data_IF_357728313013
#
_entry.id   IF_357728313013
#
_cell.length_a   1.000
_cell.length_b   1.000
_cell.length_c   1.000
_cell.angle_alpha   90.00
_cell.angle_beta   90.00
_cell.angle_gamma   90.00
#
_symmetry.space_group_name_H-M   'P 1'
#
loop_
_entity.id
_entity.type
_entity.pdbx_description
1 polymer ?
#
# COMPACT_ATOMS: atom_id res chain seq x y z
N UNK A 1 17.64 15.33 19.29
CA UNK A 1 16.40 14.93 20.81
C UNK A 1 14.86 14.40 20.00
N UNK A 2 14.58 13.19 21.17
CA UNK A 2 12.97 13.31 21.02
C UNK A 2 12.17 14.35 20.70
N UNK A 3 12.08 15.10 21.59
CA UNK A 3 11.92 16.42 21.70
C UNK A 3 11.44 16.88 20.62
N UNK A 4 12.91 17.49 19.70
CA UNK A 4 13.04 18.29 19.56
C UNK A 4 12.70 17.80 17.56
N UNK A 5 12.50 15.58 17.20
CA UNK A 5 11.68 15.89 16.34
C UNK A 5 9.99 15.70 16.58
N UNK A 6 9.62 15.63 17.75
CA UNK A 6 8.34 15.76 18.15
C UNK A 6 7.79 17.34 17.35
N UNK A 7 8.48 18.30 18.03
CA UNK A 7 8.06 19.53 17.67
C UNK A 7 8.09 19.25 16.85
N UNK A 8 9.20 19.47 15.42
CA UNK A 8 9.44 19.07 14.42
C UNK A 8 8.24 18.65 13.06
N UNK A 9 7.78 17.30 13.91
CA UNK A 9 6.77 16.94 13.46
C UNK A 9 5.29 17.71 13.49
N UNK A 10 5.10 18.36 14.69
CA UNK A 10 3.84 18.77 15.25
C UNK A 10 4.20 20.51 14.47
N UNK A 11 5.01 20.82 14.04
CA UNK A 11 5.25 22.01 13.03
C UNK A 11 4.99 21.56 11.84
N UNK A 12 5.12 20.38 11.39
CA UNK A 12 5.22 20.55 10.28
C UNK A 12 3.42 19.85 9.96
N UNK A 13 3.16 19.22 10.56
CA UNK A 13 1.45 19.00 10.69
C UNK A 13 0.35 20.33 10.33
N UNK A 14 0.92 21.10 11.11
CA UNK A 14 0.40 22.61 11.08
C UNK A 14 0.51 23.16 10.05
N UNK A 15 1.80 22.94 9.32
CA UNK A 15 2.25 23.64 8.08
C UNK A 15 1.44 23.31 7.14
N UNK A 16 0.71 22.02 6.89
CA UNK A 16 0.35 21.30 6.27
C UNK A 16 1.54 20.09 5.31
N UNK A 17 2.71 20.30 5.32
CA UNK A 17 4.11 19.69 5.29
C UNK A 17 3.57 18.26 4.80
N UNK A 18 2.78 17.68 5.41
CA UNK A 18 2.78 16.29 5.48
C UNK A 18 1.48 15.48 4.22
N UNK A 19 0.57 16.96 4.04
CA UNK A 19 -0.49 16.66 3.35
C UNK A 19 -0.40 16.34 2.41
N UNK A 20 -1.30 15.65 1.65
CA UNK A 20 -1.31 15.30 -0.29
C UNK A 20 -2.40 16.29 -0.60
N UNK A 21 -2.58 16.13 -1.98
CA UNK A 21 -3.51 16.91 -2.64
C UNK A 21 -4.85 17.52 -2.03
N UNK A 22 -5.66 16.10 -1.40
CA UNK A 22 -6.83 16.14 -0.48
C UNK A 22 -7.01 16.92 0.54
N UNK A 23 -6.00 17.75 1.09
CA UNK A 23 -5.14 17.45 2.36
C UNK A 23 -5.38 17.00 3.57
N UNK A 24 -5.70 15.69 3.81
CA UNK A 24 -5.15 15.00 4.66
C UNK A 24 -3.63 13.75 4.00
N UNK A 25 -2.84 13.60 5.71
CA UNK A 25 -2.15 12.90 5.47
C UNK A 25 -2.00 11.57 4.75
N UNK A 26 -1.11 11.09 3.85
CA UNK A 26 -1.45 10.07 3.17
C UNK A 26 -0.88 8.96 4.72
N UNK A 27 -1.63 8.04 3.94
CA UNK A 27 -1.79 6.75 4.93
C UNK A 27 0.02 6.14 5.00
N UNK A 28 1.08 6.11 4.57
CA UNK A 28 2.15 5.78 4.51
C UNK A 28 3.22 6.61 5.29
N UNK A 29 2.71 8.06 4.43
CA UNK A 29 3.46 8.80 5.93
C UNK A 29 3.14 8.90 7.39
N UNK A 30 1.78 9.16 7.11
CA UNK A 30 0.98 9.11 8.74
C UNK A 30 1.81 7.75 9.62
N UNK A 31 1.73 6.76 8.94
CA UNK A 31 2.50 5.55 9.57
C UNK A 31 4.13 5.76 10.04
N UNK A 32 5.01 6.26 9.13
CA UNK A 32 6.03 6.76 9.65
C UNK A 32 6.27 8.32 11.05
N UNK A 33 5.35 8.93 10.89
CA UNK A 33 5.07 9.67 11.78
C UNK A 33 4.53 9.24 13.13
N UNK A 34 4.13 8.02 13.21
CA UNK A 34 3.42 7.16 14.32
C UNK A 34 4.55 6.54 14.71
N UNK A 35 5.40 5.92 14.16
CA UNK A 35 6.80 5.32 14.31
C UNK A 35 7.61 6.41 15.25
N UNK A 36 7.93 7.16 14.84
CA UNK A 36 8.68 8.63 15.51
C UNK A 36 8.10 8.65 16.61
N UNK A 37 6.78 8.85 16.95
CA UNK A 37 6.19 9.76 18.31
C UNK A 37 6.19 8.23 19.29
N UNK A 38 6.94 7.16 18.84
CA UNK A 38 6.55 6.17 19.72
C UNK A 38 5.30 5.61 20.48
N UNK A 39 3.84 5.81 20.20
CA UNK A 39 2.54 5.70 20.56
C UNK A 39 2.49 4.41 20.65
N UNK A 40 2.61 3.60 21.71
CA UNK A 40 2.56 2.35 21.85
C UNK A 40 1.66 1.34 21.06
N UNK A 41 0.30 1.83 21.23
CA UNK A 41 -1.14 1.01 20.72
C UNK A 41 -0.56 0.86 18.79
N UNK A 42 -0.05 1.75 18.36
CA UNK A 42 0.06 1.59 16.97
C UNK A 42 1.40 0.85 16.64
N UNK A 43 2.47 -0.13 17.31
CA UNK A 43 3.28 -0.80 17.15
C UNK A 43 2.33 -2.14 16.78
N UNK A 44 1.48 -2.75 16.99
CA UNK A 44 0.65 -3.66 16.71
C UNK A 44 0.38 -3.16 15.12
N UNK A 45 -0.57 -2.14 14.87
CA UNK A 45 -1.07 -1.69 14.04
C UNK A 45 -0.04 -1.83 12.65
N UNK A 46 1.61 -0.98 13.43
CA UNK A 46 2.47 -1.13 12.03
C UNK A 46 2.94 -2.74 12.06
N UNK A 47 2.74 -3.55 13.09
CA UNK A 47 3.17 -4.73 12.76
C UNK A 47 2.32 -5.78 11.45
N UNK A 48 1.13 -5.38 11.77
CA UNK A 48 0.35 -6.12 10.53
C UNK A 48 -0.03 -5.37 9.83
N UNK A 49 0.44 -4.36 9.27
CA UNK A 49 0.72 -3.35 8.28
C UNK A 49 1.74 -4.35 7.37
N UNK A 50 2.95 -4.48 7.83
CA UNK A 50 4.48 -5.25 7.67
C UNK A 50 3.74 -6.70 6.86
N UNK A 51 3.38 -7.04 7.66
CA UNK A 51 2.43 -8.26 7.46
C UNK A 51 1.89 -8.49 5.69
N UNK A 52 0.94 -7.35 5.61
CA UNK A 52 0.16 -7.54 4.88
C UNK A 52 1.22 -6.60 3.86
N UNK A 53 1.82 -5.83 3.79
CA UNK A 53 3.00 -5.53 2.45
C UNK A 53 3.97 -6.55 2.76
N UNK A 54 4.60 -7.59 3.47
CA UNK A 54 4.96 -8.90 3.33
C UNK A 54 4.14 -9.86 2.11
N UNK A 55 3.37 -9.98 2.45
CA UNK A 55 2.23 -10.90 1.86
C UNK A 55 2.10 -10.49 -0.15
N UNK A 56 2.17 -9.61 0.00
CA UNK A 56 1.66 -8.58 -1.39
C UNK A 56 2.46 -8.81 -2.46
N UNK A 57 4.17 -8.47 -1.64
CA UNK A 57 5.34 -8.71 -2.38
C UNK A 57 5.80 -10.10 -2.80
N UNK A 58 5.42 -11.00 -1.88
CA UNK A 58 5.38 -12.32 -2.09
C UNK A 58 4.73 -13.04 -3.11
N UNK A 59 3.50 -12.59 -2.92
CA UNK A 59 2.19 -12.56 -4.01
C UNK A 59 2.78 -11.99 -5.76
N UNK A 60 3.30 -10.74 -5.44
CA UNK A 60 4.61 -10.40 -7.01
C UNK A 60 5.25 -11.15 -7.35
N UNK A 61 5.81 -12.12 -6.69
CA UNK A 61 7.00 -12.96 -6.92
C UNK A 61 6.02 -14.16 -7.87
N UNK A 62 4.95 -14.38 -7.91
CA UNK A 62 4.16 -14.84 -8.32
C UNK A 62 3.24 -14.52 -9.41
N UNK A 63 2.65 -13.31 -9.30
CA UNK A 63 2.32 -12.93 -10.35
C UNK A 63 3.24 -12.65 -11.36
N UNK A 64 4.46 -12.02 -11.22
CA UNK A 64 5.47 -11.83 -11.92
C UNK A 64 6.02 -12.88 -13.00
N UNK A 65 5.25 -14.39 -12.54
CA UNK A 65 5.70 -15.54 -13.37
C UNK A 65 4.51 -16.01 -14.18
N UNK A 66 3.43 -15.04 -14.02
CA UNK A 66 1.88 -15.05 -15.00
C UNK A 66 1.44 -16.19 -14.22
N UNK A 67 1.71 -16.75 -13.12
CA UNK A 67 0.96 -17.01 -12.02
C UNK A 67 -0.36 -16.59 -11.33
N UNK A 68 -1.58 -16.88 -12.20
CA UNK A 68 -2.77 -16.19 -11.17
C UNK A 68 -2.94 -16.60 -9.70
N UNK A 69 -3.43 -15.47 -9.12
CA UNK A 69 -3.87 -15.21 -7.58
C UNK A 69 -5.41 -14.60 -7.15
N UNK A 70 -5.56 -15.15 -5.97
CA UNK A 70 -7.37 -14.87 -5.56
C UNK A 70 -6.81 -13.70 -4.92
N UNK A 71 -7.69 -12.51 -4.59
CA UNK A 71 -7.69 -12.17 -3.30
C UNK A 71 -7.99 -12.61 -2.48
N UNK A 72 -7.12 -12.32 -1.20
CA UNK A 72 -7.32 -12.76 0.20
C UNK A 72 -8.51 -12.31 1.07
N UNK A 73 -9.26 -13.27 2.19
CA UNK A 73 -10.08 -12.77 2.35
C UNK A 73 -9.72 -11.46 3.90
N UNK A 74 -8.50 -12.00 4.43
CA UNK A 74 -7.89 -11.48 4.97
C UNK A 74 -7.19 -9.74 4.56
N UNK A 75 -7.17 -9.75 3.34
CA UNK A 75 -6.22 -8.96 2.82
C UNK A 75 -6.63 -7.40 2.91
N UNK A 76 -6.02 -6.22 3.45
CA UNK A 76 -6.05 -4.72 3.58
C UNK A 76 -5.35 -4.97 2.01
N UNK A 77 -6.94 -3.96 0.90
CA UNK A 77 -7.10 -4.07 -0.26
C UNK A 77 -5.71 -2.93 -0.95
N UNK A 78 -6.17 -2.23 0.26
CA UNK A 78 -5.13 -0.18 -0.02
C UNK A 78 -3.59 -0.89 0.01
N UNK A 79 -3.33 -1.38 0.97
CA UNK A 79 -1.59 -1.94 0.96
C UNK A 79 -1.06 -2.50 -0.30
N UNK A 80 -2.41 -4.02 -0.53
CA UNK A 80 -2.07 -4.38 -1.57
C UNK A 80 -1.76 -3.94 -2.99
N UNK A 81 -2.53 -3.27 -2.81
CA UNK A 81 -3.06 -2.13 -4.21
C UNK A 81 -1.63 -1.19 -4.35
N UNK A 82 -1.43 -0.80 -3.12
CA UNK A 82 0.56 0.04 -3.17
C UNK A 82 1.29 -1.01 -3.40
N UNK A 83 1.64 -1.86 -2.93
CA UNK A 83 2.47 -2.98 -3.48
C UNK A 83 2.34 -3.65 -4.69
N UNK A 84 1.30 -3.91 -4.95
CA UNK A 84 1.52 -4.35 -6.68
C UNK A 84 1.32 -3.40 -7.57
N UNK A 85 1.04 -2.25 -7.65
CA UNK A 85 1.20 -1.23 -8.59
C UNK A 85 2.78 -0.75 -8.39
N UNK A 86 3.69 -0.88 -7.36
CA UNK A 86 4.69 -0.50 -7.26
C UNK A 86 5.38 -1.58 -8.32
N UNK A 87 5.11 -3.01 -8.30
CA UNK A 87 5.78 -3.84 -8.83
C UNK A 87 5.33 -3.70 -10.44
N UNK A 88 4.18 -2.84 -11.01
CA UNK A 88 3.26 -2.96 -12.10
C UNK A 88 4.59 -1.52 -12.54
N UNK A 89 4.78 -0.42 -11.83
CA UNK A 89 5.79 0.57 -11.88
C UNK A 89 7.17 0.21 -12.35
N UNK A 90 7.92 -0.98 -12.11
CA UNK A 90 9.36 -1.51 -11.97
C UNK A 90 9.66 -2.05 -13.30
N UNK A 91 10.46 -1.68 -13.59
CA UNK A 91 11.43 -2.16 -15.63
C UNK A 91 11.01 -3.79 -15.63
N UNK A 92 11.14 -4.44 -14.22
CA UNK A 92 11.21 -5.95 -14.72
C UNK A 92 9.47 -6.20 -15.39
N UNK A 93 8.45 -5.58 -14.84
CA UNK A 93 6.90 -5.34 -15.24
C UNK A 93 6.96 -4.85 -16.69
N UNK A 94 8.03 -3.85 -17.09
CA UNK A 94 7.78 -3.02 -18.32
C UNK A 94 8.48 -4.60 -19.83
N UNK A 95 9.45 -4.89 -19.07
CA UNK A 95 9.98 -6.21 -19.88
C UNK A 95 9.37 -7.45 -19.53
N UNK A 96 8.60 -7.78 -19.09
CA UNK A 96 7.77 -9.15 -18.99
C UNK A 96 6.13 -8.57 -19.67
N UNK A 97 5.98 -7.20 -19.81
CA UNK A 97 4.81 -7.15 -20.64
C UNK A 97 5.29 -7.36 -22.43
N UNK A 98 6.06 -6.44 -22.46
CA UNK A 98 6.85 -6.72 -24.02
C UNK A 98 7.26 -8.00 -24.30
N UNK A 99 7.99 -8.88 -23.33
CA UNK A 99 8.00 -10.28 -23.55
C UNK A 99 7.29 -11.09 -23.64
N UNK A 100 6.36 -11.39 -22.52
CA UNK A 100 4.84 -12.17 -22.55
C UNK A 100 4.12 -11.47 -21.81
N UNK A 101 3.05 -11.09 -22.92
CA UNK A 101 1.65 -10.03 -22.50
C UNK A 101 0.81 -11.04 -21.30
N UNK A 102 0.77 -12.17 -21.86
CA UNK A 102 0.38 -13.02 -21.14
C UNK A 102 0.23 -13.39 -19.67
N UNK A 103 1.63 -13.40 -19.61
CA UNK A 103 1.90 -13.54 -17.97
C UNK A 103 1.60 -12.42 -17.82
N UNK A 104 1.95 -11.28 -18.07
CA UNK A 104 1.82 -9.76 -17.59
C UNK A 104 0.14 -9.61 -17.09
N UNK A 105 -0.22 -10.28 -17.57
CA UNK A 105 -1.78 -10.14 -17.38
C UNK A 105 -2.38 -10.76 -15.75
N UNK A 106 -1.50 -11.79 -15.51
CA UNK A 106 -1.72 -12.10 -13.95
C UNK A 106 -1.43 -10.87 -12.89
N UNK A 107 -0.88 -10.00 -12.84
CA UNK A 107 -1.16 -8.70 -12.06
C UNK A 107 -1.94 -7.76 -12.10
N UNK A 108 -1.67 -8.01 -13.78
CA UNK A 108 -3.11 -7.05 -13.82
C UNK A 108 -4.47 -7.10 -13.69
N UNK A 109 -4.71 -8.50 -13.59
CA UNK A 109 -5.72 -8.58 -13.39
C UNK A 109 -6.09 -8.62 -11.88
N UNK A 110 -4.58 -8.57 -11.78
CA UNK A 110 -4.93 -9.05 -9.74
C UNK A 110 -4.87 -7.81 -8.62
N UNK A 111 -4.67 -6.71 -9.68
CA UNK A 111 -4.55 -5.12 -9.38
C UNK A 111 -6.35 -4.49 -9.76
N UNK A 112 -6.58 -5.31 -10.27
CA UNK A 112 -7.82 -5.28 -10.86
C UNK A 112 -9.10 -5.56 -9.68
N UNK A 113 -8.56 -7.04 -9.23
CA UNK A 113 -9.44 -8.08 -8.15
C UNK A 113 -9.52 -6.59 -7.18
N UNK A 114 -8.23 -6.55 -6.63
CA UNK A 114 -8.32 -5.04 -5.62
C UNK A 114 -8.90 -4.02 -5.54
N UNK A 115 -8.70 -3.73 -6.65
CA UNK A 115 -9.74 -1.65 -6.92
C UNK A 115 -10.90 -2.30 -7.00
N UNK A 116 -11.55 -3.33 -7.41
CA UNK A 116 -12.63 -3.74 -7.47
C UNK A 116 -13.46 -4.28 -5.85
N UNK A 117 -12.74 -4.34 -5.36
CA UNK A 117 -12.82 -4.77 -3.62
C UNK A 117 -13.24 -3.66 -2.92
N UNK A 118 -11.83 -3.26 -3.18
CA UNK A 118 -11.76 -1.86 -2.43
C UNK A 118 -12.96 -0.97 -2.85
N UNK A 119 -13.75 -0.71 -4.15
CA UNK A 119 -14.33 0.30 -4.74
C UNK A 119 -15.77 -0.48 -4.20
N UNK A 120 -15.97 -1.60 -4.10
CA UNK A 120 -17.26 -2.22 -3.27
C UNK A 120 -17.64 -1.55 -1.66
N UNK A 121 -16.12 -1.94 -1.35
CA UNK A 121 -16.55 -1.13 0.41
C UNK A 121 -16.21 0.25 0.51
N UNK A 122 -15.98 0.89 -0.77
CA UNK A 122 -16.29 2.82 -0.03
C UNK A 122 -17.80 3.12 -0.89
N UNK A 123 -18.45 2.30 -1.30
CA UNK A 123 -19.81 2.28 -2.21
C UNK A 123 -21.00 1.69 -0.62
N UNK A 124 -20.41 0.62 -0.30
CA UNK A 124 -20.86 0.16 1.16
C UNK A 124 -20.92 1.38 2.19
N UNK A 125 -19.86 2.22 2.56
CA UNK A 125 -19.43 3.18 3.55
C UNK A 125 -20.53 4.58 3.03
N UNK A 126 -21.12 4.61 2.24
CA UNK A 126 -21.51 6.19 0.94
C UNK A 126 -23.20 5.57 1.13
N UNK A 127 -23.84 4.43 1.42
CA UNK A 127 -24.66 3.70 1.32
C UNK A 127 -25.52 4.18 2.43
#
# INVERSE_FOLDING_TARGET
SDETQLSAIRAGIELGLFAGEDGKIPRSVRKKLLCRMHIGDFVRTLYEDELQNAAARRENMHLMKGESLPVGICDDHELHLAAHRRAALDYAYDKLRRRDPAAARALEAHIAAHTEKLNLAKEKQNA
#
